data_IF_456352111084
#
_entry.id   IF_456352111084
#
_cell.length_a   1.000
_cell.length_b   1.000
_cell.length_c   1.000
_cell.angle_alpha   90.00
_cell.angle_beta   90.00
_cell.angle_gamma   90.00
#
_symmetry.space_group_name_H-M   'P 1'
#
loop_
_entity.id
_entity.type
_entity.pdbx_description
1 polymer ?
#
# COMPACT_ATOMS: atom_id res chain seq x y z
N UNK A 1 -11.30 10.42 1.30
CA UNK A 1 -10.56 10.41 2.79
C UNK A 1 -9.93 11.83 2.55
N UNK A 2 -11.00 12.49 3.22
CA UNK A 2 -10.50 13.80 3.71
C UNK A 2 -9.86 13.47 5.33
N UNK A 3 -8.59 13.68 5.48
CA UNK A 3 -7.85 13.44 6.50
C UNK A 3 -7.69 14.58 7.61
N UNK A 4 -8.80 14.83 8.20
CA UNK A 4 -9.05 15.79 8.86
C UNK A 4 -9.84 15.38 9.91
N UNK A 5 -9.68 13.76 10.56
CA UNK A 5 -10.19 13.63 11.75
C UNK A 5 -10.18 12.48 12.37
N UNK A 6 -8.77 11.92 12.22
CA UNK A 6 -7.76 10.95 12.84
C UNK A 6 -8.78 10.07 13.78
N UNK A 7 -9.43 9.55 13.10
CA UNK A 7 -10.70 8.69 13.09
C UNK A 7 -10.68 7.21 12.22
N UNK A 8 -9.62 6.95 11.62
CA UNK A 8 -9.82 5.93 10.72
C UNK A 8 -9.59 4.92 12.01
N UNK A 9 -8.46 4.37 12.52
CA UNK A 9 -8.08 3.42 13.20
C UNK A 9 -9.09 3.22 14.55
N UNK A 10 -9.97 4.43 14.97
CA UNK A 10 -10.89 4.11 16.14
C UNK A 10 -12.14 3.60 15.47
N UNK A 11 -12.64 4.05 14.01
CA UNK A 11 -13.68 3.48 13.04
C UNK A 11 -13.36 1.98 13.18
N UNK A 12 -12.17 1.95 12.71
CA UNK A 12 -12.08 0.53 12.38
C UNK A 12 -11.80 -0.76 13.47
N UNK A 13 -11.47 -0.23 14.43
CA UNK A 13 -11.56 -1.20 15.97
C UNK A 13 -12.51 -1.04 16.62
N UNK A 14 -13.95 0.26 16.36
CA UNK A 14 -15.80 -0.04 17.13
C UNK A 14 -16.39 -0.75 15.55
N UNK A 15 -15.41 -0.70 14.77
CA UNK A 15 -16.52 -1.99 13.56
C UNK A 15 -15.94 -3.20 14.04
N UNK A 16 -14.79 -3.73 14.34
CA UNK A 16 -14.35 -4.38 14.69
C UNK A 16 -14.64 -5.01 16.23
N UNK A 17 -14.65 -4.61 17.30
CA UNK A 17 -15.84 -4.66 18.50
C UNK A 17 -16.96 -5.01 18.15
N UNK A 18 -18.04 -4.39 17.10
CA UNK A 18 -19.47 -5.09 16.99
C UNK A 18 -19.29 -6.39 16.11
N UNK A 19 -18.22 -6.43 15.21
CA UNK A 19 -18.05 -8.16 14.37
C UNK A 19 -17.69 -8.61 15.79
N UNK A 20 -17.00 -8.49 16.99
CA UNK A 20 -16.75 -9.64 17.92
C UNK A 20 -17.82 -9.84 18.63
N UNK A 21 -18.51 -8.44 18.99
CA UNK A 21 -20.04 -8.66 19.68
C UNK A 21 -21.05 -9.35 18.97
N UNK A 22 -21.28 -9.56 17.27
CA UNK A 22 -22.09 -9.76 16.42
C UNK A 22 -21.88 -11.53 16.45
N UNK A 23 -20.22 -11.56 16.54
CA UNK A 23 -19.69 -13.09 16.78
C UNK A 23 -19.19 -13.86 15.38
N UNK A 24 -19.17 -13.21 14.55
CA UNK A 24 -18.70 -13.16 13.05
C UNK A 24 -17.43 -13.26 12.77
N UNK A 25 -16.69 -12.30 13.92
CA UNK A 25 -14.98 -12.55 13.85
C UNK A 25 -14.34 -12.50 15.19
N UNK A 26 -13.42 -13.33 15.34
CA UNK A 26 -12.21 -13.64 17.01
C UNK A 26 -13.05 -14.30 18.02
N UNK A 27 -14.17 -14.95 17.84
CA UNK A 27 -14.74 -16.07 19.00
C UNK A 27 -14.83 -17.28 18.65
N UNK A 28 -14.35 -18.21 19.77
CA UNK A 28 -13.59 -19.69 19.16
C UNK A 28 -15.09 -20.49 19.15
N UNK A 29 -16.49 -19.99 19.76
CA UNK A 29 -17.73 -20.53 18.79
C UNK A 29 -18.17 -20.32 17.94
N UNK A 30 -17.94 -20.71 16.65
CA UNK A 30 -18.29 -20.00 15.59
C UNK A 30 -19.93 -19.92 15.29
N UNK A 31 -20.38 -18.59 14.78
CA UNK A 31 -21.88 -18.66 14.63
C UNK A 31 -22.39 -19.50 13.30
N UNK A 32 -23.44 -20.38 13.95
CA UNK A 32 -24.02 -21.49 13.02
C UNK A 32 -25.24 -20.31 12.36
N UNK A 33 -25.00 -19.78 11.30
CA UNK A 33 -26.09 -19.06 10.75
C UNK A 33 -27.02 -20.26 10.09
N UNK A 34 -26.73 -21.25 9.72
CA UNK A 34 -27.60 -22.07 9.31
C UNK A 34 -28.81 -22.71 9.98
N UNK A 35 -28.39 -22.36 11.39
CA UNK A 35 -29.76 -23.00 12.73
C UNK A 35 -30.39 -21.68 13.02
N UNK A 36 -30.05 -20.19 12.53
CA UNK A 36 -30.82 -18.68 12.91
C UNK A 36 -32.01 -18.84 12.21
N UNK A 37 -32.48 -18.37 12.73
CA UNK A 37 -34.56 -18.24 11.76
C UNK A 37 -34.19 -17.30 11.05
N UNK A 38 -33.14 -16.90 10.47
CA UNK A 38 -32.70 -15.33 9.82
C UNK A 38 -33.25 -15.68 8.06
N UNK A 39 -33.21 -14.70 7.05
CA UNK A 39 -33.65 -14.91 5.97
C UNK A 39 -32.42 -14.97 5.30
N UNK A 40 -32.42 -15.53 4.03
CA UNK A 40 -31.23 -16.38 3.32
C UNK A 40 -30.22 -14.74 2.81
N UNK A 41 -30.92 -13.91 2.62
CA UNK A 41 -30.56 -12.04 2.14
C UNK A 41 -29.62 -11.91 3.49
N UNK A 42 -30.07 -12.16 4.40
CA UNK A 42 -29.51 -11.60 6.19
C UNK A 42 -28.37 -12.19 5.87
N UNK A 43 -28.10 -13.53 5.66
CA UNK A 43 -27.28 -14.74 6.15
C UNK A 43 -26.18 -14.11 5.15
N UNK A 44 -26.31 -14.26 3.81
CA UNK A 44 -24.94 -13.58 2.48
C UNK A 44 -25.26 -12.52 3.43
N UNK A 45 -25.58 -11.49 3.97
CA UNK A 45 -24.75 -9.92 4.16
C UNK A 45 -24.20 -9.96 5.45
N UNK A 46 -24.54 -11.12 6.65
CA UNK A 46 -23.36 -11.22 7.34
C UNK A 46 -22.12 -11.78 6.96
N UNK A 47 -22.12 -12.94 5.82
CA UNK A 47 -20.77 -13.98 5.54
C UNK A 47 -20.18 -12.41 4.83
N UNK A 48 -20.68 -11.32 3.99
CA UNK A 48 -19.92 -10.59 3.26
C UNK A 48 -19.75 -9.52 4.24
N UNK A 49 -20.35 -8.90 5.62
CA UNK A 49 -19.73 -8.33 6.55
C UNK A 49 -18.51 -8.31 7.29
N UNK A 50 -18.66 -9.83 7.72
CA UNK A 50 -17.53 -11.03 8.53
C UNK A 50 -16.14 -11.14 7.29
N UNK A 51 -16.41 -11.03 6.24
CA UNK A 51 -15.41 -11.32 5.17
C UNK A 51 -15.32 -10.16 4.87
N UNK A 52 -15.69 -8.73 4.85
CA UNK A 52 -14.96 -7.48 4.38
C UNK A 52 -14.64 -7.32 5.57
N UNK A 53 -15.21 -7.14 6.58
CA UNK A 53 -14.38 -6.48 7.54
C UNK A 53 -13.03 -7.07 8.07
N UNK A 54 -12.76 -8.66 7.42
CA UNK A 54 -11.51 -9.06 7.74
C UNK A 54 -10.47 -8.71 6.52
N UNK A 55 -11.11 -8.46 5.11
CA UNK A 55 -10.22 -8.16 4.81
C UNK A 55 -9.75 -6.42 4.53
N UNK A 56 -10.45 -5.74 5.57
CA UNK A 56 -10.17 -4.22 5.48
C UNK A 56 -9.60 -4.11 7.02
N UNK A 57 -9.62 -5.07 7.55
CA UNK A 57 -8.18 -5.19 9.02
C UNK A 57 -7.12 -5.03 8.58
N UNK A 58 -7.00 -6.14 7.31
CA UNK A 58 -5.47 -6.94 7.44
C UNK A 58 -5.26 -6.07 5.81
N UNK A 59 -5.92 -4.94 5.59
CA UNK A 59 -5.53 -4.06 4.23
C UNK A 59 -4.75 -2.98 5.35
N UNK A 60 -5.56 -2.13 5.97
CA UNK A 60 -5.34 -1.23 6.63
C UNK A 60 -3.67 -1.70 7.93
N UNK A 61 -3.98 -2.34 8.41
CA UNK A 61 -3.26 -3.12 9.73
C UNK A 61 -1.49 -3.53 8.46
N UNK A 62 -1.55 -4.83 8.13
CA UNK A 62 -0.77 -4.95 7.47
C UNK A 62 0.34 -3.88 6.50
N UNK A 63 -0.58 -3.17 5.85
CA UNK A 63 -0.32 -2.09 5.31
C UNK A 63 0.80 -0.94 5.75
N UNK A 64 0.45 -0.70 6.90
CA UNK A 64 1.45 0.43 8.23
C UNK A 64 2.09 -0.77 8.90
N UNK A 65 2.26 -1.69 8.56
CA UNK A 65 3.26 -2.79 9.39
C UNK A 65 3.14 -2.98 11.22
N UNK A 66 1.05 -2.59 10.98
CA UNK A 66 0.87 -3.11 12.63
C UNK A 66 -0.14 -4.93 11.80
N UNK A 67 0.16 -5.65 13.90
CA UNK A 67 -0.37 -7.00 13.59
C UNK A 67 -1.87 -6.59 13.59
N UNK A 68 -2.81 -7.36 12.38
CA UNK A 68 -4.23 -7.22 12.57
C UNK A 68 -4.75 -7.45 13.20
N UNK A 69 -5.96 -7.11 14.29
CA UNK A 69 -6.38 -7.09 14.98
C UNK A 69 -7.77 -8.62 14.61
N UNK A 70 -8.45 -8.37 13.57
CA UNK A 70 -9.23 -9.81 13.13
C UNK A 70 -8.34 -11.24 13.25
N UNK A 71 -7.95 -12.37 13.80
CA UNK A 71 -7.47 -13.21 13.74
C UNK A 71 -8.16 -14.67 13.27
N UNK A 72 -9.44 -14.27 13.23
CA UNK A 72 -10.70 -15.85 12.41
C UNK A 72 -11.77 -14.81 12.06
N UNK A 73 -12.53 -15.55 11.01
CA UNK A 73 -13.34 -15.42 10.50
C UNK A 73 -14.39 -16.46 10.86
N UNK A 74 -15.77 -16.23 11.33
CA UNK A 74 -16.39 -17.25 12.48
C UNK A 74 -17.64 -17.58 11.25
N UNK A 75 -17.85 -17.70 10.33
CA UNK A 75 -19.23 -17.46 9.03
C UNK A 75 -18.00 -18.36 8.16
N UNK A 76 -18.88 -19.16 7.27
CA UNK A 76 -18.19 -19.89 5.93
C UNK A 76 -17.51 -18.54 4.83
N UNK A 77 -16.86 -19.14 3.76
CA UNK A 77 -16.79 -18.48 2.76
C UNK A 77 -18.42 -18.23 2.08
N UNK A 78 -18.20 -17.07 1.14
CA UNK A 78 -19.53 -17.13 0.26
C UNK A 78 -18.97 -17.47 -0.69
N UNK A 79 -19.94 -18.86 -1.50
CA UNK A 79 -20.05 -19.50 -2.65
C UNK A 79 -18.98 -19.06 -3.91
N UNK A 80 -18.23 -19.30 -4.00
CA UNK A 80 -17.84 -18.78 -5.70
C UNK A 80 -17.72 -18.43 -6.55
N UNK A 81 -19.15 -19.53 -7.09
CA UNK A 81 -20.46 -19.76 -8.15
C UNK A 81 -21.55 -19.13 -7.86
N UNK A 82 -21.73 -18.74 -7.30
CA UNK A 82 -22.99 -18.03 -6.75
C UNK A 82 -23.75 -16.39 -7.47
N UNK A 83 -22.38 -16.08 -7.93
CA UNK A 83 -22.60 -14.70 -8.90
C UNK A 83 -22.12 -15.30 -10.67
N UNK A 84 -23.58 -15.14 -10.86
CA UNK A 84 -23.15 -15.08 -12.73
C UNK A 84 -21.98 -14.80 -13.36
N UNK A 85 -21.19 -15.70 -14.26
CA UNK A 85 -19.82 -15.13 -15.10
C UNK A 85 -20.60 -14.06 -15.96
N UNK A 86 -22.11 -13.46 -16.20
CA UNK A 86 -22.51 -12.74 -16.66
C UNK A 86 -22.37 -10.89 -16.14
N UNK A 87 -21.85 -11.49 -14.66
CA UNK A 87 -21.71 -10.13 -14.18
C UNK A 87 -20.47 -9.32 -15.12
N UNK A 88 -21.04 -7.82 -15.31
CA UNK A 88 -20.46 -6.78 -16.05
C UNK A 88 -19.34 -5.76 -15.42
N UNK A 89 -18.63 -5.18 -15.28
CA UNK A 89 -17.93 -4.23 -15.10
C UNK A 89 -17.76 -3.22 -15.98
N UNK A 90 -17.86 -1.98 -16.42
CA UNK A 90 -18.25 -1.28 -17.26
C UNK A 90 -17.47 0.34 -16.22
N UNK A 91 -16.03 1.07 -16.89
CA UNK A 91 -15.72 1.99 -16.82
C UNK A 91 -16.41 3.07 -16.95
N UNK A 92 -16.75 3.67 -15.40
CA UNK A 92 -16.98 4.90 -15.69
C UNK A 92 -16.33 6.55 -14.76
N UNK A 93 -16.45 7.54 -15.39
CA UNK A 93 -16.78 7.91 -16.86
C UNK A 93 -16.15 7.97 -17.83
N UNK A 94 -14.73 7.26 -17.83
CA UNK A 94 -13.83 7.35 -19.26
C UNK A 94 -14.04 6.26 -20.57
N UNK A 95 -15.12 5.26 -20.55
CA UNK A 95 -14.67 4.32 -21.82
C UNK A 95 -16.31 3.60 -21.42
N UNK A 96 -16.94 3.43 -22.52
CA UNK A 96 -18.01 2.15 -22.42
C UNK A 96 -17.45 0.51 -22.63
N UNK A 97 -16.21 0.83 -22.71
CA UNK A 97 -15.97 -0.99 -22.88
C UNK A 97 -16.12 -1.54 -21.79
N UNK A 98 -17.18 -2.62 -22.02
CA UNK A 98 -17.78 -3.97 -20.95
C UNK A 98 -16.44 -4.90 -20.66
N UNK A 99 -16.33 -5.27 -19.68
CA UNK A 99 -15.28 -6.41 -18.97
C UNK A 99 -16.23 -7.06 -18.25
N UNK A 100 -15.57 -8.49 -17.90
CA UNK A 100 -16.47 -9.25 -16.99
C UNK A 100 -15.93 -8.93 -15.51
N UNK A 101 -16.86 -8.80 -14.88
CA UNK A 101 -16.25 -8.33 -13.55
C UNK A 101 -15.82 -9.33 -12.54
N UNK A 102 -15.76 -10.62 -12.80
CA UNK A 102 -15.37 -11.66 -11.77
C UNK A 102 -15.20 -11.41 -10.18
N UNK A 103 -16.09 -10.52 -9.99
CA UNK A 103 -16.25 -10.41 -8.08
C UNK A 103 -16.07 -11.07 -7.31
N UNK A 104 -17.26 -12.42 -7.55
CA UNK A 104 -16.43 -12.94 -6.30
C UNK A 104 -15.65 -13.86 -6.65
N UNK A 105 -14.57 -14.21 -7.87
CA UNK A 105 -13.48 -14.79 -7.88
C UNK A 105 -12.50 -13.75 -6.92
N UNK A 106 -12.42 -12.65 -7.42
CA UNK A 106 -12.01 -11.62 -6.65
C UNK A 106 -11.82 -11.45 -5.16
N UNK A 107 -13.07 -11.95 -4.96
CA UNK A 107 -13.12 -11.51 -3.50
C UNK A 107 -12.78 -13.02 -3.24
N UNK A 108 -12.84 -14.23 -3.21
CA UNK A 108 -12.65 -15.67 -2.94
C UNK A 108 -11.15 -15.55 -2.26
N UNK A 109 -9.78 -14.67 -3.96
CA UNK A 109 -8.98 -14.62 -3.91
C UNK A 109 -8.60 -13.41 -3.27
N UNK A 110 -8.95 -12.22 -2.95
CA UNK A 110 -8.59 -11.43 -1.75
C UNK A 110 -9.18 -11.68 -0.43
N UNK A 111 -9.82 -12.98 0.26
CA UNK A 111 -9.65 -13.08 1.49
C UNK A 111 -8.87 -14.27 1.48
N UNK A 112 -8.59 -15.13 0.19
CA UNK A 112 -7.03 -15.82 0.81
C UNK A 112 -6.08 -15.32 0.61
N UNK A 113 -5.38 -14.43 0.16
CA UNK A 113 -4.78 -13.55 0.15
C UNK A 113 -4.82 -12.38 1.79
N UNK A 114 -6.04 -12.22 2.12
CA UNK A 114 -5.80 -11.76 3.41
C UNK A 114 -5.63 -12.70 4.63
N UNK A 115 -5.48 -13.69 5.03
CA UNK A 115 -5.15 -15.02 5.71
C UNK A 115 -3.64 -15.00 5.56
N UNK A 116 -2.82 -15.19 4.73
CA UNK A 116 -1.70 -14.53 4.29
C UNK A 116 -0.84 -13.48 4.58
N UNK A 117 -1.67 -12.19 4.46
CA UNK A 117 -1.32 -10.65 5.19
C UNK A 117 -1.49 -10.59 6.53
N UNK A 118 -2.46 -11.15 7.24
CA UNK A 118 -2.53 -11.43 8.42
C UNK A 118 -1.46 -12.43 9.35
N UNK A 119 -0.72 -13.44 8.65
CA UNK A 119 0.21 -14.38 9.62
C UNK A 119 1.57 -13.13 8.99
N UNK A 120 1.82 -12.23 7.64
CA UNK A 120 2.78 -11.39 7.58
C UNK A 120 2.77 -9.99 8.98
N UNK A 121 1.40 -9.77 9.21
CA UNK A 121 1.53 -8.53 9.69
C UNK A 121 1.68 -8.81 11.31
N UNK A 122 1.03 -10.40 11.66
CA UNK A 122 1.83 -10.63 13.26
C UNK A 122 3.31 -11.08 13.57
N UNK A 123 3.84 -11.67 11.61
CA UNK A 123 5.44 -11.98 11.71
C UNK A 123 6.02 -10.43 11.99
N UNK A 124 5.88 -10.04 11.38
CA UNK A 124 6.77 -8.07 11.81
C UNK A 124 5.92 -7.67 12.85
N UNK A 125 5.41 -7.73 13.55
CA UNK A 125 4.88 -7.21 14.77
C UNK A 125 5.51 -8.03 16.38
N UNK A 126 6.50 -9.43 15.53
CA UNK A 126 6.81 -9.79 16.48
C UNK A 126 8.31 -9.77 17.04
N UNK A 127 8.64 -9.04 18.58
CA UNK A 127 10.01 -8.55 18.82
C UNK A 127 10.14 -9.76 19.55
N UNK A 128 11.64 -10.15 18.37
CA UNK A 128 12.75 -11.39 18.72
C UNK A 128 12.34 -12.21 20.42
N UNK A 129 11.15 -13.08 20.18
CA UNK A 129 10.91 -14.06 20.95
C UNK A 129 10.77 -15.20 20.83
N UNK A 130 10.89 -16.24 19.64
CA UNK A 130 10.42 -17.00 18.99
C UNK A 130 12.46 -17.42 17.98
N UNK A 131 13.00 -18.76 18.58
CA UNK A 131 13.91 -19.13 18.25
C UNK A 131 14.04 -19.67 16.98
N UNK A 132 13.02 -19.50 16.18
CA UNK A 132 12.79 -19.51 14.74
C UNK A 132 14.21 -18.29 14.18
N UNK A 133 14.81 -18.67 12.97
CA UNK A 133 15.22 -17.66 12.61
C UNK A 133 14.48 -16.86 11.61
N UNK A 134 14.87 -15.48 11.48
CA UNK A 134 14.26 -14.14 11.06
C UNK A 134 13.38 -14.85 9.88
N UNK A 135 14.54 -14.95 9.28
CA UNK A 135 14.66 -15.12 7.76
C UNK A 135 14.08 -16.85 7.34
N UNK A 136 13.98 -17.83 8.13
CA UNK A 136 13.56 -19.01 7.66
C UNK A 136 11.75 -19.16 7.44
N UNK A 137 11.18 -17.76 8.55
CA UNK A 137 9.55 -17.83 8.14
C UNK A 137 9.30 -16.63 7.90
N UNK A 138 10.37 -15.78 6.77
CA UNK A 138 10.22 -14.98 6.02
C UNK A 138 10.35 -15.86 4.74
N UNK A 139 10.83 -16.77 4.33
CA UNK A 139 10.91 -17.35 2.84
C UNK A 139 9.47 -18.34 3.87
N UNK A 140 8.93 -18.91 4.24
CA UNK A 140 7.52 -19.12 4.67
C UNK A 140 6.32 -18.64 3.98
N UNK A 141 6.58 -17.36 4.29
CA UNK A 141 5.41 -16.97 3.60
C UNK A 141 5.36 -15.94 2.79
N UNK A 142 7.17 -15.96 2.14
CA UNK A 142 7.13 -15.72 0.58
C UNK A 142 6.37 -17.19 -0.63
N UNK A 143 6.98 -17.86 0.42
CA UNK A 143 6.73 -18.80 -0.24
C UNK A 143 5.49 -19.24 -0.29
N UNK A 144 4.46 -19.25 0.51
CA UNK A 144 2.81 -19.05 0.02
C UNK A 144 2.07 -17.86 -0.26
N UNK A 145 2.80 -16.76 -0.14
CA UNK A 145 2.82 -15.70 -1.35
C UNK A 145 2.69 -16.00 -2.86
N UNK A 146 4.08 -16.61 -3.29
CA UNK A 146 4.25 -17.33 -4.38
C UNK A 146 3.10 -18.47 -4.79
N UNK A 147 2.96 -19.49 -3.63
CA UNK A 147 2.03 -20.75 -4.38
C UNK A 147 0.33 -19.70 -4.67
N UNK A 148 0.06 -19.10 -3.87
CA UNK A 148 -1.58 -17.88 -3.96
C UNK A 148 -1.18 -17.27 -5.45
N UNK A 149 -0.09 -16.89 -5.87
CA UNK A 149 0.16 -16.21 -7.00
C UNK A 149 0.11 -17.13 -8.21
N UNK A 150 0.57 -18.47 -8.25
CA UNK A 150 0.47 -19.50 -9.10
C UNK A 150 -0.52 -19.72 -9.14
N UNK A 151 -1.41 -19.72 -8.38
CA UNK A 151 -2.68 -21.24 -8.31
C UNK A 151 -4.08 -19.35 -8.93
N UNK A 152 -3.14 -18.42 -9.45
CA UNK A 152 -4.29 -17.49 -10.09
C UNK A 152 -5.19 -17.71 -10.85
N UNK A 153 -6.03 -17.92 -11.27
CA UNK A 153 -7.10 -18.18 -12.45
C UNK A 153 -6.69 -16.83 -13.79
N UNK A 154 -6.67 -17.58 -14.59
CA UNK A 154 -6.13 -17.06 -15.80
C UNK A 154 -7.12 -15.73 -16.49
N UNK A 155 -8.48 -15.26 -15.48
CA UNK A 155 -8.84 -14.44 -15.49
C UNK A 155 -8.27 -12.85 -14.99
N UNK A 156 -7.40 -13.16 -13.81
CA UNK A 156 -6.37 -12.24 -13.69
C UNK A 156 -4.81 -11.80 -13.82
N UNK A 157 -5.38 -12.58 -15.30
CA UNK A 157 -3.81 -12.25 -15.97
C UNK A 157 -3.96 -11.05 -16.48
N UNK A 158 -2.90 -9.76 -16.37
CA UNK A 158 -2.87 -8.44 -16.32
C UNK A 158 -2.66 -8.42 -18.18
N UNK A 159 -1.97 -9.13 -18.79
CA UNK A 159 -2.77 -9.82 -21.01
C UNK A 159 -4.22 -9.72 -21.03
N UNK A 160 -4.70 -10.08 -20.00
CA UNK A 160 -5.96 -10.23 -20.77
C UNK A 160 -7.27 -8.75 -20.59
N UNK A 161 -6.00 -7.84 -19.93
CA UNK A 161 -6.94 -6.48 -19.60
C UNK A 161 -7.70 -6.29 -18.89
N UNK A 162 -7.83 -7.09 -17.63
CA UNK A 162 -8.85 -7.61 -16.66
C UNK A 162 -9.02 -5.86 -15.77
N UNK A 163 -10.66 -6.52 -15.02
CA UNK A 163 -11.39 -4.92 -14.71
C UNK A 163 -9.97 -4.45 -13.20
N UNK A 164 -10.48 -3.22 -13.04
CA UNK A 164 -9.38 -2.49 -12.40
C UNK A 164 -9.06 -3.20 -10.96
N UNK A 165 -10.33 -3.37 -10.53
CA UNK A 165 -9.65 -4.51 -8.98
C UNK A 165 -9.03 -5.57 -8.77
N UNK A 166 -8.67 -6.43 -10.31
CA UNK A 166 -8.37 -7.76 -10.16
C UNK A 166 -6.76 -6.92 -10.61
N UNK A 167 -6.43 -6.10 -11.40
CA UNK A 167 -4.95 -5.26 -11.33
C UNK A 167 -4.73 -5.15 -9.64
N UNK A 168 -5.77 -4.37 -9.21
CA UNK A 168 -5.54 -3.56 -7.64
C UNK A 168 -4.61 -5.24 -6.23
N UNK A 169 -5.98 -6.27 -6.85
CA UNK A 169 -5.27 -7.62 -6.16
C UNK A 169 -3.63 -7.87 -6.43
N UNK A 170 -3.41 -7.89 -7.60
CA UNK A 170 -2.24 -8.01 -7.67
C UNK A 170 -1.01 -7.15 -7.48
N UNK A 171 -1.21 -5.51 -7.07
CA UNK A 171 -0.64 -4.60 -6.63
C UNK A 171 -0.72 -4.88 -5.23
N UNK A 172 -1.91 -5.03 -4.21
CA UNK A 172 -1.90 -5.88 -3.44
C UNK A 172 -0.36 -7.36 -2.87
N UNK A 173 -0.86 -7.99 -4.01
CA UNK A 173 0.01 -8.93 -3.28
C UNK A 173 1.84 -8.26 -3.24
N UNK A 174 2.37 -7.61 -4.31
CA UNK A 174 3.68 -6.99 -4.52
C UNK A 174 3.35 -6.01 -3.25
N UNK A 175 2.49 -5.20 -2.66
CA UNK A 175 2.64 -4.70 -1.94
C UNK A 175 3.21 -5.52 -0.48
N UNK A 176 2.87 -6.91 -0.06
CA UNK A 176 2.46 -7.53 0.58
C UNK A 176 4.04 -8.01 0.88
N UNK A 177 4.66 -8.38 -0.25
CA UNK A 177 5.41 -8.92 -0.61
C UNK A 177 6.93 -7.90 -0.67
N UNK A 178 6.76 -6.71 -0.75
CA UNK A 178 7.38 -5.36 -0.62
C UNK A 178 7.83 -5.44 1.08
N UNK A 179 6.80 -5.03 1.83
CA UNK A 179 6.73 -5.39 3.65
C UNK A 179 7.08 -6.23 4.22
N UNK A 180 7.18 -7.58 3.77
CA UNK A 180 7.76 -8.80 4.29
C UNK A 180 9.33 -8.67 3.80
N UNK A 181 9.46 -8.39 3.02
CA UNK A 181 11.07 -8.29 2.64
C UNK A 181 11.70 -6.71 3.35
N UNK A 182 11.27 -5.82 3.23
CA UNK A 182 11.77 -4.28 3.88
C UNK A 182 11.71 -4.32 5.21
N UNK A 183 10.13 -4.66 6.39
CA UNK A 183 10.11 -4.95 7.57
C UNK A 183 11.53 -4.46 8.83
N UNK A 184 12.62 -4.36 7.94
CA UNK A 184 13.83 -3.73 9.36
C UNK A 184 13.95 -2.63 8.78
N UNK A 185 13.48 -1.40 8.56
CA UNK A 185 13.09 -0.03 8.42
C UNK A 185 13.23 0.86 9.55
N UNK A 186 14.86 0.89 9.81
CA UNK A 186 15.47 1.66 11.43
C UNK A 186 16.96 1.28 11.65
N UNK A 187 17.39 -0.09 10.72
CA UNK A 187 18.42 -0.14 11.04
C UNK A 187 19.70 0.34 9.83
N UNK A 188 19.38 1.92 9.68
CA UNK A 188 20.97 2.08 8.65
C UNK A 188 22.52 0.70 8.73
N UNK A 189 22.88 0.26 8.10
CA UNK A 189 23.98 -0.63 8.22
C UNK A 189 25.17 0.72 8.63
N UNK A 190 24.95 1.59 8.85
CA UNK A 190 26.14 2.36 8.92
C UNK A 190 26.21 3.02 10.52
N UNK A 191 25.41 2.43 11.48
CA UNK A 191 25.85 2.39 12.65
C UNK A 191 25.40 1.46 13.74
N UNK A 192 25.86 0.35 13.34
CA UNK A 192 26.44 -1.11 13.93
C UNK A 192 27.81 -1.22 13.76
N UNK A 193 28.76 -0.79 13.88
CA UNK A 193 30.02 -0.71 14.35
C UNK A 193 30.18 -2.67 15.10
N UNK A 194 29.36 -2.96 15.81
CA UNK A 194 29.96 -3.70 16.89
C UNK A 194 29.44 -5.46 15.78
N UNK A 195 28.58 -5.14 15.00
CA UNK A 195 28.39 -6.72 14.51
C UNK A 195 29.61 -7.60 14.02
N UNK A 196 30.47 -7.65 14.65
CA UNK A 196 31.41 -8.54 13.03
C UNK A 196 31.36 -9.80 13.17
N UNK A 197 30.56 -9.92 12.42
CA UNK A 197 29.36 -11.16 11.85
C UNK A 197 29.36 -11.28 10.38
N UNK A 198 30.52 -12.20 10.02
CA UNK A 198 30.72 -12.50 8.43
C UNK A 198 29.28 -12.67 7.93
N UNK A 199 29.04 -11.92 6.50
CA UNK A 199 27.86 -12.47 5.84
C UNK A 199 27.56 -14.17 5.64
N UNK A 200 26.31 -14.51 6.30
CA UNK A 200 26.42 -15.90 6.06
C UNK A 200 25.66 -15.51 4.99
N UNK A 201 26.17 -16.23 3.84
CA UNK A 201 25.73 -16.34 2.63
C UNK A 201 24.47 -17.71 2.70
N UNK A 202 23.07 -16.85 3.19
CA UNK A 202 21.86 -17.62 2.97
C UNK A 202 21.60 -17.68 1.47
N UNK A 203 21.83 -18.91 1.30
CA UNK A 203 22.12 -19.16 -0.30
C UNK A 203 20.26 -19.33 -0.89
N UNK A 204 19.26 -18.43 -0.36
CA UNK A 204 18.00 -18.76 -0.33
C UNK A 204 16.95 -17.55 -0.53
N UNK A 205 17.15 -16.88 0.06
CA UNK A 205 16.53 -15.24 0.23
C UNK A 205 16.97 -14.35 0.29
N UNK A 206 16.74 -13.57 -1.46
CA UNK A 206 17.32 -12.17 -1.47
C UNK A 206 16.35 -11.14 -1.12
N UNK A 207 15.79 -10.84 0.43
CA UNK A 207 15.14 -10.03 0.15
C UNK A 207 14.73 -8.70 -0.64
N UNK A 208 16.18 -8.33 -1.10
CA UNK A 208 16.13 -6.95 -1.68
C UNK A 208 15.89 -7.04 -3.10
N UNK A 209 16.54 -8.42 -3.94
CA UNK A 209 15.80 -8.31 -5.40
C UNK A 209 14.52 -9.17 -5.19
N UNK A 210 14.01 -9.47 -4.31
CA UNK A 210 12.37 -9.87 -4.19
C UNK A 210 11.83 -8.79 -4.14
N UNK A 211 12.07 -7.73 -3.42
CA UNK A 211 11.29 -6.45 -3.15
C UNK A 211 11.47 -6.06 -4.73
N UNK A 212 12.75 -5.76 -5.01
CA UNK A 212 12.75 -4.49 -6.25
C UNK A 212 11.78 -5.88 -7.72
N UNK A 213 11.83 -7.07 -8.13
CA UNK A 213 11.06 -7.44 -8.60
C UNK A 213 9.49 -7.11 -8.34
N UNK A 214 9.52 -7.18 -7.44
CA UNK A 214 7.20 -6.65 -6.82
C UNK A 214 7.74 -5.26 -7.38
N UNK A 215 8.24 -4.12 -7.05
CA UNK A 215 8.72 -2.64 -7.38
C UNK A 215 8.07 -2.73 -9.18
N UNK A 216 9.51 -3.27 -9.69
CA UNK A 216 8.93 -3.41 -10.86
C UNK A 216 7.52 -3.80 -11.63
N UNK A 217 7.06 -5.26 -10.85
CA UNK A 217 6.06 -5.63 -11.16
C UNK A 217 4.78 -4.00 -10.90
N UNK A 218 5.40 -3.55 -10.03
CA UNK A 218 3.69 -2.45 -9.25
C UNK A 218 3.93 -1.19 -10.27
N UNK A 219 5.46 -1.23 -10.69
CA UNK A 219 5.52 -0.23 -12.18
C UNK A 219 4.55 -0.90 -13.51
N UNK A 220 4.92 -1.65 -13.78
CA UNK A 220 4.30 -2.41 -15.00
C UNK A 220 2.59 -2.81 -14.73
N UNK A 221 2.00 -3.10 -13.63
CA UNK A 221 0.91 -3.13 -13.16
C UNK A 221 0.12 -0.82 -13.52
N UNK A 222 0.94 -0.64 -12.75
CA UNK A 222 0.65 1.28 -12.80
C UNK A 222 0.11 1.63 -14.24
N UNK A 223 1.46 0.89 -14.99
CA UNK A 223 1.53 1.25 -16.50
C UNK A 223 0.38 1.05 -17.41
N UNK A 224 -0.26 -0.52 -16.69
CA UNK A 224 -1.32 -0.85 -17.30
C UNK A 224 -2.61 0.19 -16.82
N UNK A 225 -2.66 0.55 -15.75
CA UNK A 225 -3.68 0.55 -14.84
C UNK A 225 -4.16 2.21 -15.41
N UNK A 226 -2.87 2.74 -16.10
CA UNK A 226 -3.00 4.14 -16.57
C UNK A 226 -3.40 3.96 -17.81
N UNK A 227 -3.11 3.57 -18.67
CA UNK A 227 -3.43 2.79 -20.35
C UNK A 227 -4.66 2.35 -20.45
N UNK A 228 -5.41 1.84 -19.51
CA UNK A 228 -6.93 1.46 -19.84
C UNK A 228 -7.48 2.22 -19.30
N UNK A 229 -7.55 3.06 -17.98
CA UNK A 229 -8.28 3.64 -17.17
C UNK A 229 -7.97 4.87 -16.73
N UNK A 230 -6.73 5.39 -17.27
CA UNK A 230 -6.34 6.34 -16.25
C UNK A 230 -5.46 6.37 -15.34
N UNK A 231 -5.36 7.79 -14.78
CA UNK A 231 -4.81 7.79 -12.96
C UNK A 231 -5.27 9.11 -12.25
N UNK A 232 -6.64 9.49 -12.71
CA UNK A 232 -6.87 10.41 -12.21
C UNK A 232 -8.59 9.36 -12.04
N UNK A 233 -8.57 8.58 -12.08
CA UNK A 233 -9.70 7.74 -11.57
C UNK A 233 -9.22 6.43 -10.22
N UNK A 234 -7.63 6.54 -10.50
CA UNK A 234 -7.10 5.32 -9.58
C UNK A 234 -8.03 5.58 -8.02
N UNK A 235 -8.17 4.35 -7.64
CA UNK A 235 -8.50 3.84 -6.61
C UNK A 235 -7.43 4.14 -5.48
N UNK A 236 -7.34 4.54 -4.36
CA UNK A 236 -6.60 4.98 -3.17
C UNK A 236 -5.60 3.88 -2.51
N UNK A 237 -5.94 2.77 -2.86
CA UNK A 237 -5.08 1.99 -2.66
C UNK A 237 -3.77 1.83 -3.94
N UNK A 238 -3.80 2.27 -5.01
CA UNK A 238 -2.96 2.52 -5.69
C UNK A 238 -2.04 3.41 -5.62
N UNK A 239 -2.35 4.59 -5.08
CA UNK A 239 -1.45 5.54 -4.41
C UNK A 239 -0.58 5.01 -3.41
N UNK A 240 -1.08 4.45 -2.16
CA UNK A 240 -0.03 3.65 -1.45
C UNK A 240 0.81 2.48 -2.01
N UNK A 241 0.49 2.01 -2.70
CA UNK A 241 1.37 0.86 -3.64
C UNK A 241 2.34 1.35 -4.49
N UNK A 242 2.10 2.67 -4.82
CA UNK A 242 3.10 3.75 -6.31
C UNK A 242 4.01 4.03 -5.05
N UNK A 243 3.49 4.98 -4.12
CA UNK A 243 4.16 5.34 -2.89
C UNK A 243 4.98 4.56 -2.19
N UNK A 244 4.32 3.08 -1.51
CA UNK A 244 5.49 1.89 -1.25
C UNK A 244 6.78 1.86 -2.06
N UNK A 245 6.44 1.51 -3.76
CA UNK A 245 7.19 1.37 -4.32
C UNK A 245 8.09 2.44 -4.08
N UNK A 246 8.00 3.47 -5.02
CA UNK A 246 9.04 5.16 -4.81
C UNK A 246 9.95 5.04 -3.64
N UNK A 247 9.61 4.94 -2.70
CA UNK A 247 10.26 4.89 -1.07
C UNK A 247 10.88 3.50 -1.54
N UNK A 248 10.55 2.12 -1.75
CA UNK A 248 11.17 0.66 -1.88
C UNK A 248 12.84 1.46 -2.85
N UNK A 249 12.14 1.85 -4.18
CA UNK A 249 13.32 2.63 -4.87
C UNK A 249 14.43 3.64 -4.35
N UNK A 250 13.94 4.64 -4.18
CA UNK A 250 14.58 5.56 -3.40
C UNK A 250 15.53 5.18 -2.03
N UNK A 251 15.22 3.62 -1.37
CA UNK A 251 15.86 3.29 -0.28
C UNK A 251 17.26 2.65 -0.74
N UNK A 252 17.69 2.58 -2.15
CA UNK A 252 18.41 1.88 -2.85
C UNK A 252 19.69 2.84 -2.56
N UNK A 253 20.50 2.24 -2.58
CA UNK A 253 22.39 2.37 -2.29
C UNK A 253 22.36 3.37 -4.11
N UNK A 254 22.08 2.47 -4.95
CA UNK A 254 21.96 2.10 -6.30
C UNK A 254 20.85 2.64 -6.82
N UNK A 255 20.16 3.72 -6.45
CA UNK A 255 18.90 4.80 -6.80
C UNK A 255 19.46 5.29 -8.02
N UNK A 256 18.75 5.19 -9.35
CA UNK A 256 19.00 6.18 -10.66
C UNK A 256 17.64 6.91 -10.65
N UNK A 257 17.56 8.14 -10.36
CA UNK A 257 16.72 9.56 -10.77
C UNK A 257 15.98 8.99 -12.22
N UNK A 258 16.81 8.63 -12.96
CA UNK A 258 16.15 7.74 -14.85
C UNK A 258 16.22 6.87 -14.78
N UNK A 259 15.74 5.50 -14.18
CA UNK A 259 14.98 4.84 -13.70
C UNK A 259 13.90 4.39 -14.42
N UNK A 260 13.78 3.59 -15.55
CA UNK A 260 12.32 3.71 -16.47
C UNK A 260 10.96 3.55 -15.01
N UNK A 261 11.36 2.37 -14.45
CA UNK A 261 10.41 2.09 -13.70
C UNK A 261 10.42 3.29 -12.36
N UNK A 262 11.15 3.83 -12.00
CA UNK A 262 10.69 5.17 -11.26
C UNK A 262 10.39 5.95 -11.54
N UNK A 263 10.49 6.42 -13.40
CA UNK A 263 9.69 7.87 -14.06
C UNK A 263 8.17 7.46 -14.00
N UNK A 264 8.01 6.07 -14.27
CA UNK A 264 6.57 5.69 -14.76
C UNK A 264 6.16 5.49 -13.00
N UNK A 265 6.20 5.38 -12.45
CA UNK A 265 6.07 5.57 -11.09
C UNK A 265 5.59 6.91 -10.81
N UNK A 266 6.56 7.54 -10.34
CA UNK A 266 6.41 9.22 -10.76
C UNK A 266 5.97 10.08 -11.43
N UNK A 267 5.43 9.58 -12.50
CA UNK A 267 4.33 10.23 -13.52
C UNK A 267 3.21 10.12 -12.95
N UNK A 268 3.04 8.70 -12.51
CA UNK A 268 2.13 8.18 -11.89
C UNK A 268 1.40 8.94 -10.85
N UNK A 269 2.37 9.02 -9.71
CA UNK A 269 1.94 9.40 -8.64
C UNK A 269 1.48 10.85 -8.53
N UNK A 270 2.22 11.27 -9.57
CA UNK A 270 2.12 13.47 -9.57
C UNK A 270 0.71 13.39 -9.99
N UNK A 271 0.09 12.07 -10.62
CA UNK A 271 -1.46 12.76 -11.19
C UNK A 271 -2.67 12.41 -9.99
N UNK A 272 -2.33 10.97 -9.42
CA UNK A 272 -3.07 10.63 -8.26
C UNK A 272 -2.98 11.54 -7.24
N UNK A 273 -2.24 12.28 -6.51
CA UNK A 273 -1.47 12.78 -5.89
C UNK A 273 -2.16 13.53 -5.19
N UNK A 274 -2.64 14.64 -6.58
CA UNK A 274 -3.52 15.74 -7.05
C UNK A 274 -5.00 15.41 -6.45
N UNK A 275 -5.30 14.20 -6.13
CA UNK A 275 -6.39 13.73 -5.81
C UNK A 275 -6.99 14.36 -4.74
N UNK A 276 -6.08 14.38 -3.93
CA UNK A 276 -6.45 14.37 -2.32
C UNK A 276 -5.77 14.98 -1.35
N UNK A 277 -5.89 15.64 -0.54
CA UNK A 277 -5.16 16.15 0.49
C UNK A 277 -3.39 15.59 1.22
N UNK A 278 -4.00 14.59 1.47
CA UNK A 278 -3.35 13.17 1.59
C UNK A 278 -2.15 12.74 0.78
N UNK A 279 -2.62 12.70 -0.62
CA UNK A 279 -1.42 12.31 -2.11
C UNK A 279 -0.90 13.83 -2.11
N UNK A 280 -0.89 15.16 -2.07
CA UNK A 280 -0.23 15.98 -2.22
C UNK A 280 0.64 16.08 -1.00
N UNK A 281 0.26 16.32 0.29
CA UNK A 281 1.47 15.96 1.11
C UNK A 281 2.15 14.65 1.16
N UNK A 282 1.80 13.32 1.02
CA UNK A 282 3.06 12.37 0.44
C UNK A 282 3.66 12.30 -0.82
N UNK A 283 3.12 13.30 -1.97
CA UNK A 283 4.33 13.67 -3.07
C UNK A 283 5.20 14.90 -3.10
N UNK A 284 4.35 15.45 -1.99
CA UNK A 284 5.79 17.29 -1.07
C UNK A 284 6.76 16.09 -0.53
N UNK A 285 6.24 15.33 0.55
CA UNK A 285 7.69 14.31 1.05
C UNK A 285 8.37 13.56 0.48
N UNK A 286 7.89 12.92 -0.75
CA UNK A 286 8.53 12.23 -1.52
C UNK A 286 9.68 13.44 -2.81
N UNK A 287 9.02 14.25 -3.23
CA UNK A 287 9.67 15.42 -3.83
C UNK A 287 11.11 15.77 -3.12
N UNK A 288 10.65 16.16 -1.78
CA UNK A 288 11.79 16.79 -0.32
C UNK A 288 12.91 15.64 -0.54
N UNK A 289 12.58 13.70 -0.22
CA UNK A 289 13.45 12.35 -0.43
C UNK A 289 14.38 12.85 -1.51
N UNK A 290 13.40 12.69 -2.82
CA UNK A 290 14.07 12.70 -4.00
C UNK A 290 15.34 13.75 -4.12
N UNK A 291 14.61 14.96 -3.96
CA UNK A 291 16.13 15.95 -3.80
C UNK A 291 17.49 15.67 -2.83
N UNK A 292 16.86 14.99 -1.83
CA UNK A 292 17.92 14.79 -0.79
C UNK A 292 19.13 13.44 -1.43
N UNK A 293 18.15 13.31 -2.66
CA UNK A 293 19.65 12.57 -2.97
C UNK A 293 20.20 12.83 -4.03
N UNK A 294 20.05 13.84 -4.56
CA UNK A 294 21.48 14.97 -5.22
C UNK A 294 21.46 14.40 -6.83
N UNK A 295 20.40 14.53 -7.30
CA UNK A 295 20.59 13.71 -8.88
C UNK A 295 20.11 14.55 -9.62
N UNK A 296 19.31 15.85 -9.44
CA UNK A 296 18.72 16.82 -9.73
C UNK A 296 18.97 16.92 -10.97
N UNK A 297 20.97 17.30 -11.50
CA UNK A 297 21.21 17.60 -12.21
C UNK A 297 21.28 17.16 -13.15
N UNK A 298 20.89 15.72 -13.30
CA UNK A 298 21.06 14.69 -14.29
C UNK A 298 19.81 14.58 -14.79
N UNK A 299 18.45 14.77 -14.40
CA UNK A 299 17.29 15.14 -14.91
C UNK A 299 17.27 16.41 -15.75
N UNK A 300 17.83 17.37 -15.57
CA UNK A 300 17.51 18.78 -16.38
C UNK A 300 18.28 18.13 -17.69
N UNK A 301 19.40 17.76 -18.02
CA UNK A 301 20.42 17.22 -19.09
C UNK A 301 19.92 16.22 -20.04
N UNK A 302 19.17 15.24 -19.10
CA UNK A 302 18.14 14.30 -19.77
C UNK A 302 17.12 14.70 -20.79
N UNK A 303 17.22 14.62 -22.71
CA UNK A 303 16.59 14.34 -23.33
C UNK A 303 15.19 13.55 -23.41
N UNK A 304 15.76 12.48 -22.68
CA UNK A 304 14.57 11.47 -22.25
C UNK A 304 13.14 11.55 -21.33
N UNK A 305 14.02 12.70 -20.46
CA UNK A 305 12.72 12.49 -19.01
C UNK A 305 11.80 13.83 -19.54
N UNK A 306 10.39 13.79 -19.78
CA UNK A 306 9.18 14.50 -20.28
C UNK A 306 8.96 15.74 -19.32
N UNK A 307 9.02 17.09 -19.77
CA UNK A 307 9.44 18.06 -19.35
C UNK A 307 8.39 18.32 -17.82
N UNK A 308 7.05 17.42 -17.58
CA UNK A 308 6.07 17.91 -16.82
C UNK A 308 6.98 16.99 -14.95
N UNK A 309 8.56 16.20 -15.61
CA UNK A 309 8.91 15.65 -14.72
C UNK A 309 10.35 16.32 -13.77
N UNK A 310 10.84 16.73 -15.48
CA UNK A 310 11.41 18.36 -15.25
C UNK A 310 11.48 18.88 -14.07
N UNK A 311 10.67 19.61 -14.67
CA UNK A 311 9.71 20.87 -13.72
C UNK A 311 9.27 20.36 -11.97
N UNK A 312 9.27 18.84 -11.73
CA UNK A 312 9.17 18.41 -10.50
C UNK A 312 10.43 18.32 -9.45
N UNK A 313 12.15 18.29 -9.95
CA UNK A 313 13.25 17.96 -9.49
C UNK A 313 14.13 19.21 -10.39
N UNK A 314 13.75 20.54 -10.10
CA UNK A 314 14.43 21.93 -10.00
C UNK A 314 16.12 21.58 -9.47
N UNK A 315 16.59 22.00 -10.18
CA UNK A 315 17.77 22.66 -9.33
C UNK A 315 17.94 23.39 -8.29
N UNK A 316 18.41 23.74 -6.66
CA UNK A 316 17.98 24.87 -5.97
C UNK A 316 18.85 26.08 -6.25
N UNK A 317 19.56 26.04 -7.43
CA UNK A 317 20.16 27.13 -7.52
C UNK A 317 19.76 28.09 -8.24
N UNK A 318 18.69 27.98 -9.00
CA UNK A 318 17.37 28.85 -9.48
C UNK A 318 16.03 29.28 -8.16
N UNK A 319 15.80 30.80 -8.48
CA UNK A 319 14.89 31.39 -7.26
C UNK A 319 13.81 30.45 -7.74
N UNK A 320 13.44 29.92 -6.08
CA UNK A 320 12.45 28.77 -6.04
C UNK A 320 10.56 30.06 -6.43
N UNK A 321 10.32 29.53 -7.68
CA UNK A 321 8.90 29.86 -8.15
C UNK A 321 8.37 28.66 -7.92
N UNK A 322 7.70 29.02 -6.66
CA UNK A 322 6.77 27.95 -6.32
C UNK A 322 5.89 27.20 -7.19
N UNK A 323 5.88 26.23 -7.50
CA UNK A 323 5.44 24.86 -9.11
C UNK A 323 3.99 25.26 -8.53
N UNK A 324 3.37 24.52 -9.62
CA UNK A 324 1.53 24.23 -9.29
C UNK A 324 1.36 23.40 -8.13
N UNK A 325 2.20 22.78 -7.18
CA UNK A 325 2.30 21.84 -6.52
C UNK A 325 2.50 22.29 -5.03
N UNK A 326 3.42 23.05 -4.98
CA UNK A 326 3.88 23.68 -4.01
C UNK A 326 3.02 25.18 -3.50
N UNK A 327 2.42 25.94 -4.29
CA UNK A 327 1.19 26.79 -4.29
C UNK A 327 0.29 26.23 -3.63
N UNK A 328 -0.42 25.10 -4.20
CA UNK A 328 -1.25 23.98 -3.47
C UNK A 328 -0.58 23.42 -2.41
N UNK A 329 0.15 23.10 -1.63
CA UNK A 329 0.43 23.09 0.07
C UNK A 329 0.54 24.04 0.56
N UNK A 330 0.94 25.32 0.09
CA UNK A 330 0.93 26.41 0.79
C UNK A 330 -0.31 26.83 1.13
N UNK A 331 -1.73 26.89 0.00
CA UNK A 331 -2.97 27.57 0.03
C UNK A 331 -3.76 26.33 1.34
N UNK A 332 -3.49 25.20 1.23
CA UNK A 332 -3.98 24.44 2.02
C UNK A 332 -3.63 24.62 3.71
N UNK A 333 -2.83 25.03 3.69
CA UNK A 333 -2.26 26.24 4.97
C UNK A 333 -2.45 26.83 5.64
N UNK A 334 -3.34 27.34 4.41
CA UNK A 334 -4.34 28.82 4.81
C UNK A 334 -5.45 28.48 5.26
N UNK A 335 -6.11 27.37 4.72
CA UNK A 335 -7.50 27.01 4.75
C UNK A 335 -7.79 26.43 6.34
N UNK A 336 -6.81 25.49 7.29
CA UNK A 336 -6.98 25.19 7.84
C UNK A 336 -6.33 25.76 8.98
N UNK A 337 -6.82 27.19 8.97
CA UNK A 337 -6.51 28.19 10.82
C UNK A 337 -4.96 28.31 11.34
N UNK A 338 -4.47 26.64 11.04
CA UNK A 338 -3.32 26.36 12.27
C UNK A 338 -2.42 27.20 11.67
N UNK A 339 -1.35 28.03 12.01
CA UNK A 339 -0.59 28.67 11.49
C UNK A 339 0.52 27.95 10.36
N UNK A 340 0.63 27.75 8.70
CA UNK A 340 1.16 28.01 8.13
C UNK A 340 2.31 26.31 8.49
N UNK A 341 1.63 25.28 7.96
CA UNK A 341 2.57 24.32 7.83
C UNK A 341 3.72 24.82 7.07
N UNK A 342 4.29 25.89 5.99
CA UNK A 342 4.70 25.81 5.24
C UNK A 342 6.12 26.86 6.21
N UNK A 343 5.68 27.41 6.85
CA UNK A 343 6.18 28.11 8.62
C UNK A 343 6.64 26.97 9.21
N UNK A 344 5.94 25.80 9.75
CA UNK A 344 6.35 25.10 10.84
C UNK A 344 7.15 24.18 10.59
N UNK A 345 7.87 24.01 8.42
CA UNK A 345 8.72 23.28 8.07
C UNK A 345 10.05 24.30 7.82
N UNK A 346 9.78 25.66 8.02
CA UNK A 346 11.03 26.97 7.71
C UNK A 346 11.82 27.58 9.15
N UNK A 347 10.88 26.72 10.05
CA UNK A 347 11.07 27.27 12.03
C UNK A 347 11.21 25.62 12.75
N UNK A 348 11.00 24.99 11.81
CA UNK A 348 11.20 23.31 12.98
C UNK A 348 12.13 22.92 11.95
N UNK A 349 13.55 22.96 12.86
CA UNK A 349 14.76 21.91 12.16
C UNK A 349 14.56 20.73 12.55
N UNK A 350 13.17 19.67 12.34
CA UNK A 350 12.95 18.48 12.22
C UNK A 350 12.31 17.75 11.31
N UNK A 351 11.60 18.95 10.65
CA UNK A 351 10.91 18.82 9.30
C UNK A 351 11.89 18.01 8.36
N UNK A 352 13.13 16.37 8.57
CA UNK A 352 13.66 16.34 7.77
C UNK A 352 12.42 15.71 6.31
N UNK A 353 13.33 15.24 5.24
CA UNK A 353 12.93 14.30 3.94
C UNK A 353 12.39 13.49 4.87
N UNK A 354 11.67 12.43 4.63
CA UNK A 354 11.93 11.06 4.89
C UNK A 354 13.25 10.64 4.90
N UNK A 355 13.90 9.73 5.64
CA UNK A 355 15.06 9.49 5.49
C UNK A 355 15.21 7.99 4.99
N UNK A 356 13.82 7.67 5.17
CA UNK A 356 13.57 6.44 4.52
C UNK A 356 12.10 5.75 4.29
N UNK A 357 11.94 4.60 3.84
CA UNK A 357 10.60 3.69 4.08
C UNK A 357 9.81 3.84 4.96
N UNK A 358 10.44 3.49 6.25
CA UNK A 358 9.23 3.31 7.62
C UNK A 358 9.26 5.19 7.86
N UNK A 359 9.92 5.85 7.99
CA UNK A 359 9.29 7.21 8.15
C UNK A 359 8.00 7.38 7.07
N UNK A 360 8.58 7.21 5.90
CA UNK A 360 7.01 7.68 5.29
C UNK A 360 6.07 6.84 5.36
N UNK A 361 5.98 5.72 6.06
CA UNK A 361 5.04 4.63 5.96
C UNK A 361 4.10 5.53 7.46
N UNK A 362 4.82 6.00 8.26
CA UNK A 362 4.65 6.58 9.75
C UNK A 362 3.89 7.49 9.46
N UNK A 363 4.00 8.77 8.18
CA UNK A 363 3.50 9.72 7.86
C UNK A 363 2.59 9.28 6.91
N UNK A 364 2.45 8.47 6.10
CA UNK A 364 1.18 7.78 5.17
C UNK A 364 -0.19 7.38 6.64
N UNK A 365 0.23 6.61 7.83
CA UNK A 365 -0.34 6.03 8.52
C UNK A 365 -1.01 7.22 9.42
N UNK A 366 -0.08 8.01 10.41
CA UNK A 366 -0.71 9.30 10.65
C UNK A 366 -1.60 10.10 9.70
N UNK A 367 -1.36 10.17 8.85
CA UNK A 367 -2.27 11.45 7.55
C UNK A 367 -3.32 10.52 7.02
N UNK A 368 -3.46 9.14 7.08
CA UNK A 368 -4.81 9.01 6.33
C UNK A 368 -5.47 7.87 7.47
N UNK A 369 -5.24 7.12 8.14
CA UNK A 369 -5.68 6.31 9.20
C UNK A 369 -5.42 7.06 10.65
N UNK A 370 -4.79 7.88 11.33
CA UNK A 370 -4.78 8.41 12.25
C UNK A 370 -3.17 7.59 12.84
N UNK A 371 -3.50 8.24 14.50
CA UNK A 371 -2.37 7.43 15.52
C UNK A 371 -3.39 5.91 16.14
N UNK A 372 -2.39 4.83 15.85
CA UNK A 372 -3.00 3.73 16.64
C UNK A 372 -2.89 3.76 17.87
N UNK A 373 -3.59 4.58 18.75
CA UNK A 373 -3.19 4.69 19.95
C UNK A 373 -2.98 3.24 20.69
N UNK A 374 -1.89 2.76 21.60
CA UNK A 374 -1.46 1.92 22.11
C UNK A 374 -2.65 1.74 23.26
N UNK A 375 -3.55 1.04 22.72
CA UNK A 375 -4.30 0.16 24.01
C UNK A 375 -3.74 -0.48 24.65
N UNK A 376 -3.54 -0.56 26.03
CA UNK A 376 -2.48 -1.58 26.95
C UNK A 376 -3.33 -2.62 27.01
#
# INVERSE_FOLDING_TARGET
LSGHDDWGYTMLHRAIEMGESLGIVNQKTGLRLSLSQMSEDMIVSIKRTAWGLFQVDTVVHTNFLRPSRVRSVNVEPIERDDTNSSERWTPYPISPTVRPSYLSQYFDEACKLSFIARDISWNLSRTERSGAEPDQRKQELYDQLSVWESNLPECFDPATRPAPHLLLLRMRFHTLVINLCCDRFGVHPLLSEHDNRAPRESKGFSAMEIAMSSVRAIAALTQQLRAEYGMEHAHQFAMYSVNLALFTLLGQDTFDILDRDFLTLTSAMSIIACLSQLGRHLFHLFKLSVRARNQGDRVQQSDEVPPGIKELFQPDSMPQVPDRWDKYAEELTKIDGEQSYVQHFQDDPQASPASGLHEMLQQYERLSVGKDEEWR
#
